data_IF_577837585403
#
_entry.id   IF_577837585403
#
_cell.length_a   1.000
_cell.length_b   1.000
_cell.length_c   1.000
_cell.angle_alpha   90.00
_cell.angle_beta   90.00
_cell.angle_gamma   90.00
#
_symmetry.space_group_name_H-M   'P 1'
#
loop_
_entity.id
_entity.type
_entity.pdbx_description
1 polymer ?
#
# COMPACT_ATOMS: atom_id res chain seq x y z
N UNK A 1 -13.43 -5.86 3.73
CA UNK A 1 -12.34 -6.42 3.38
C UNK A 1 -11.17 -5.84 3.90
N UNK A 2 -10.17 -6.54 4.63
CA UNK A 2 -9.54 -5.67 5.23
C UNK A 2 -7.83 -5.52 4.65
N UNK A 3 -7.23 -4.32 4.68
CA UNK A 3 -6.30 -3.87 3.86
C UNK A 3 -5.32 -4.91 4.04
N UNK A 4 -4.97 -5.64 2.85
CA UNK A 4 -3.39 -6.23 3.10
C UNK A 4 -2.72 -6.11 2.73
N UNK A 5 -1.54 -6.42 3.46
CA UNK A 5 0.09 -6.07 3.47
C UNK A 5 0.75 -5.64 2.69
N UNK A 6 0.23 -6.42 1.59
CA UNK A 6 1.16 -6.69 -0.03
C UNK A 6 -0.24 -5.64 -1.11
N UNK A 7 0.05 -4.50 -1.27
CA UNK A 7 -0.32 -3.73 -2.29
C UNK A 7 -0.32 -4.80 -3.64
N UNK A 8 0.38 -4.95 -4.20
CA UNK A 8 0.03 -6.08 -5.02
C UNK A 8 -0.97 -6.91 -5.79
N UNK A 9 -1.68 -7.69 -4.30
CA UNK A 9 -2.17 -8.46 -4.35
C UNK A 9 -3.42 -7.59 -4.76
N UNK A 10 -3.92 -5.99 -4.04
CA UNK A 10 -5.27 -5.82 -4.09
C UNK A 10 -5.27 -5.19 -5.79
N UNK A 11 -4.15 -4.66 -6.23
CA UNK A 11 -3.98 -4.23 -7.41
C UNK A 11 -4.36 -5.36 -8.45
N UNK A 12 -3.88 -6.60 -8.09
CA UNK A 12 -4.33 -7.34 -8.76
C UNK A 12 -5.74 -7.99 -8.69
N UNK A 13 -6.28 -7.27 -7.72
CA UNK A 13 -7.92 -7.88 -7.68
C UNK A 13 -8.83 -6.50 -8.04
N UNK A 14 -8.35 -5.26 -8.48
CA UNK A 14 -8.67 -4.37 -9.26
C UNK A 14 -8.33 -4.43 -10.63
N UNK A 15 -7.33 -5.18 -10.92
CA UNK A 15 -7.43 -5.84 -12.57
C UNK A 15 -8.03 -6.83 -12.99
N UNK A 16 -8.98 -7.72 -11.90
CA UNK A 16 -9.92 -8.76 -12.56
C UNK A 16 -11.07 -8.45 -12.57
N UNK A 17 -11.30 -6.76 -11.63
CA UNK A 17 -12.51 -5.87 -12.60
C UNK A 17 -12.49 -4.99 -13.14
N UNK A 18 -11.71 -4.71 -13.46
CA UNK A 18 -11.02 -3.77 -14.34
C UNK A 18 -10.72 -4.21 -15.94
N UNK A 19 -11.20 -4.94 -17.12
CA UNK A 19 -10.73 -5.83 -18.32
C UNK A 19 -11.18 -4.51 -19.36
N UNK A 20 -10.55 -4.66 -20.66
CA UNK A 20 -10.59 -4.21 -22.08
C UNK A 20 -11.46 -4.68 -22.43
N UNK A 21 -12.55 -3.56 -22.83
CA UNK A 21 -14.00 -3.62 -23.34
C UNK A 21 -14.70 -3.53 -22.74
N UNK A 22 -14.47 -3.03 -20.85
CA UNK A 22 -15.55 -2.98 -20.01
C UNK A 22 -15.96 -1.75 -20.49
N UNK A 23 -17.21 -1.20 -20.44
CA UNK A 23 -18.14 -0.06 -20.80
C UNK A 23 -18.37 1.04 -19.60
N UNK A 24 -18.79 0.55 -18.41
CA UNK A 24 -18.98 0.93 -17.31
C UNK A 24 -17.52 1.48 -16.14
N UNK A 25 -17.88 2.80 -15.44
CA UNK A 25 -16.53 2.72 -14.76
C UNK A 25 -16.62 1.78 -13.73
N UNK A 26 -15.36 1.46 -13.19
CA UNK A 26 -15.29 0.41 -11.74
C UNK A 26 -14.88 1.72 -11.46
N UNK A 27 -15.31 1.21 -9.46
CA UNK A 27 -14.94 2.14 -8.54
C UNK A 27 -14.36 1.24 -7.63
N UNK A 28 -13.53 1.20 -7.02
CA UNK A 28 -12.58 0.56 -5.82
C UNK A 28 -12.97 1.41 -4.73
N UNK A 29 -13.05 1.26 -3.99
CA UNK A 29 -13.09 1.69 -2.11
C UNK A 29 -12.27 0.73 -1.44
N UNK A 30 -11.59 1.49 -0.54
CA UNK A 30 -10.69 0.70 0.71
C UNK A 30 -11.69 1.72 1.62
N UNK A 31 -11.60 0.56 2.40
CA UNK A 31 -12.48 0.60 3.76
C UNK A 31 -11.16 1.35 4.67
N UNK A 32 -11.18 2.15 5.50
CA UNK A 32 -9.84 2.16 6.61
C UNK A 32 -10.48 2.72 7.80
N UNK A 33 -10.27 1.98 9.01
CA UNK A 33 -11.25 2.16 9.93
C UNK A 33 -10.11 3.79 10.96
N UNK A 34 -10.54 4.57 11.05
CA UNK A 34 -9.94 5.76 12.20
C UNK A 34 -9.24 5.27 13.08
N UNK A 35 -8.24 6.05 13.66
CA UNK A 35 -7.21 5.28 15.06
C UNK A 35 -7.08 3.79 15.23
N UNK A 36 -6.99 3.16 13.99
CA UNK A 36 -6.37 1.52 14.15
C UNK A 36 -5.45 1.39 13.37
N UNK A 37 -4.67 0.11 13.48
CA UNK A 37 -3.25 -0.25 13.16
C UNK A 37 -3.70 -0.26 11.58
N UNK A 38 -4.56 -0.20 10.63
CA UNK A 38 -5.04 0.04 9.37
C UNK A 38 -4.56 1.37 8.78
N UNK A 39 -5.11 2.22 9.71
CA UNK A 39 -4.59 3.50 9.16
C UNK A 39 -3.09 3.87 9.29
N UNK A 40 -2.48 3.27 10.23
CA UNK A 40 -1.40 3.19 10.04
C UNK A 40 -0.33 2.18 9.34
N UNK A 41 -1.08 1.42 8.92
CA UNK A 41 -0.25 0.49 7.73
C UNK A 41 -0.08 1.27 6.22
N UNK A 42 -1.68 1.76 6.40
CA UNK A 42 -1.36 2.52 5.19
C UNK A 42 -0.66 3.96 5.32
N UNK A 43 -0.33 4.25 6.01
CA UNK A 43 0.41 5.70 5.51
C UNK A 43 2.15 5.19 5.62
N UNK A 44 2.39 4.11 6.29
CA UNK A 44 3.76 3.52 6.24
C UNK A 44 3.97 2.91 4.94
N UNK A 45 2.82 2.17 4.37
CA UNK A 45 3.21 1.97 2.81
C UNK A 45 3.31 3.03 1.78
N UNK A 46 2.45 4.34 1.61
CA UNK A 46 2.73 5.56 1.08
C UNK A 46 4.40 5.79 1.47
N UNK A 47 4.92 6.30 3.05
CA UNK A 47 5.97 6.73 3.13
C UNK A 47 7.26 6.11 2.45
N UNK A 48 6.82 4.25 2.32
CA UNK A 48 7.86 3.67 1.86
C UNK A 48 7.63 3.61 0.45
N UNK A 49 6.53 3.71 -0.74
CA UNK A 49 6.53 4.15 -1.35
C UNK A 49 7.55 5.29 -1.66
N UNK A 50 6.93 6.59 -1.51
CA UNK A 50 7.99 7.87 -1.82
C UNK A 50 8.88 7.94 -1.49
N UNK A 51 10.24 7.22 -0.37
CA UNK A 51 11.11 7.11 -0.67
C UNK A 51 11.78 6.29 -1.40
N UNK A 52 10.89 5.04 -2.11
CA UNK A 52 11.27 4.19 -3.32
C UNK A 52 11.46 4.86 -4.40
N UNK A 53 10.49 5.89 -4.36
CA UNK A 53 10.18 6.51 -5.88
C UNK A 53 11.29 7.53 -5.96
N UNK A 54 12.05 8.70 -4.74
CA UNK A 54 12.66 9.40 -4.84
C UNK A 54 14.36 8.64 -5.21
N UNK A 55 14.22 7.69 -4.29
CA UNK A 55 15.73 6.64 -4.72
C UNK A 55 16.04 5.79 -5.96
N UNK A 56 14.97 5.80 -6.83
CA UNK A 56 14.92 4.91 -8.14
C UNK A 56 15.67 5.85 -9.41
N UNK A 57 16.21 6.83 -8.78
CA UNK A 57 17.02 7.73 -9.56
C UNK A 57 18.31 7.43 -9.50
N UNK A 58 18.74 6.51 -9.04
CA UNK A 58 20.37 5.91 -8.90
C UNK A 58 20.41 3.97 -8.92
N UNK A 59 21.13 3.86 -9.42
CA UNK A 59 21.27 2.19 -10.05
C UNK A 59 21.10 0.86 -9.32
N UNK A 60 20.64 1.58 -7.73
CA UNK A 60 20.77 0.06 -6.99
C UNK A 60 19.23 0.00 -6.93
N UNK A 61 18.86 -1.84 -6.56
CA UNK A 61 17.80 -2.64 -6.12
C UNK A 61 17.82 -2.76 -4.67
N UNK A 62 17.35 -1.22 -4.00
CA UNK A 62 16.94 -1.06 -2.72
C UNK A 62 15.37 -2.17 -2.47
N UNK A 63 15.22 -2.54 -1.89
CA UNK A 63 13.67 -3.61 -0.75
C UNK A 63 13.98 -2.73 -0.05
N UNK A 64 13.01 -1.70 0.30
CA UNK A 64 12.72 -1.60 1.79
C UNK A 64 12.35 -2.61 2.56
N UNK A 65 13.09 -2.66 3.69
CA UNK A 65 12.66 -3.97 4.55
C UNK A 65 12.08 -3.12 6.04
N UNK A 66 11.29 -4.01 6.70
CA UNK A 66 10.38 -3.33 7.76
C UNK A 66 12.01 -3.15 8.98
N UNK A 67 11.87 -2.12 9.25
CA UNK A 67 12.58 -1.31 10.47
C UNK A 67 11.95 -1.81 11.88
N UNK A 68 12.72 -1.71 12.98
CA UNK A 68 12.23 -1.46 14.11
C UNK A 68 11.50 -0.55 14.75
N UNK A 69 11.77 0.77 14.04
CA UNK A 69 11.31 2.27 13.86
C UNK A 69 9.91 2.08 13.88
N UNK A 70 9.51 1.30 12.49
CA UNK A 70 8.67 0.95 11.90
C UNK A 70 7.38 0.14 12.82
N UNK A 71 8.06 -0.71 13.65
CA UNK A 71 7.37 -1.95 14.04
C UNK A 71 6.56 -0.90 15.43
N UNK A 72 7.59 -0.39 15.67
CA UNK A 72 7.18 0.93 17.14
C UNK A 72 6.25 1.91 16.61
N UNK A 73 6.28 2.03 15.60
CA UNK A 73 4.89 3.39 15.22
C UNK A 73 3.64 2.39 14.73
N UNK A 74 3.75 1.24 14.55
CA UNK A 74 2.22 0.64 14.55
C UNK A 74 2.08 -0.33 15.61
N UNK A 75 2.55 -0.33 16.89
CA UNK A 75 2.27 -0.71 18.23
C UNK A 75 1.90 0.37 18.82
N UNK A 76 2.57 1.11 18.91
CA UNK A 76 2.48 2.60 19.27
C UNK A 76 0.97 2.78 19.74
N UNK A 77 0.64 3.49 20.99
CA UNK A 77 -1.31 3.47 21.09
C UNK A 77 -1.82 4.83 20.00
#
# INVERSE_FOLDING_TARGET
MDPWWNPAIEAQAIDRAYRMGQKNKVMAYRLIAKGTIKEKIVKLQDQKRSLASSLITEDETFAPTLSMDDLEFLLDE
#
